data_IF_994612306779
#
_entry.id   IF_994612306779
#
_cell.length_a   1.000
_cell.length_b   1.000
_cell.length_c   1.000
_cell.angle_alpha   90.00
_cell.angle_beta   90.00
_cell.angle_gamma   90.00
#
_symmetry.space_group_name_H-M   'P 1'
#
loop_
_entity.id
_entity.type
_entity.pdbx_description
1 polymer ?
#
# COMPACT_ATOMS: atom_id res chain seq x y z
N UNK A 1 -10.33 18.77 -39.47
CA UNK A 1 -9.17 18.04 -38.93
C UNK A 1 -8.81 18.44 -37.47
N UNK A 2 -8.30 17.83 -36.32
CA UNK A 2 -8.51 18.10 -35.34
C UNK A 2 -6.75 18.46 -34.87
N UNK A 3 -6.66 19.70 -34.55
CA UNK A 3 -5.24 20.03 -34.28
C UNK A 3 -4.76 19.54 -32.95
N UNK A 4 -3.96 18.14 -33.22
CA UNK A 4 -3.22 18.16 -32.32
C UNK A 4 -2.16 19.42 -31.46
N UNK A 5 -2.75 20.07 -30.21
CA UNK A 5 -2.08 20.94 -29.10
C UNK A 5 -0.84 20.14 -28.40
N UNK A 6 -0.45 20.84 -28.05
CA UNK A 6 0.91 20.60 -26.59
C UNK A 6 -0.11 20.26 -25.11
N UNK A 7 -1.34 21.05 -25.62
CA UNK A 7 -2.48 20.46 -24.04
C UNK A 7 -3.01 19.01 -24.76
N UNK A 8 -2.61 18.36 -25.70
CA UNK A 8 -3.75 17.00 -25.63
C UNK A 8 -1.84 16.08 -25.45
N UNK A 9 -1.13 16.44 -25.60
CA UNK A 9 0.47 15.77 -25.00
C UNK A 9 -0.12 15.68 -23.81
N UNK A 10 -0.10 17.43 -23.22
CA UNK A 10 0.44 17.03 -21.69
C UNK A 10 -0.81 16.46 -20.92
N UNK A 11 -1.84 16.36 -21.79
CA UNK A 11 -3.58 15.66 -20.93
C UNK A 11 -3.15 13.55 -20.87
N UNK A 12 -2.42 13.38 -22.72
CA UNK A 12 -2.13 11.84 -22.02
C UNK A 12 -1.24 11.69 -21.32
N UNK A 13 0.12 12.55 -21.24
CA UNK A 13 1.37 12.48 -20.37
C UNK A 13 0.68 12.15 -18.80
N UNK A 14 -0.27 13.45 -18.35
CA UNK A 14 -0.73 13.20 -17.26
C UNK A 14 -2.04 12.09 -16.81
N UNK A 15 -2.58 11.30 -18.06
CA UNK A 15 -3.38 10.08 -17.81
C UNK A 15 -2.55 8.85 -18.03
N UNK A 16 -1.41 8.70 -18.42
CA UNK A 16 -0.74 7.54 -18.21
C UNK A 16 0.41 7.58 -16.96
N UNK A 17 0.74 8.80 -16.85
CA UNK A 17 1.60 8.67 -15.76
C UNK A 17 1.02 8.79 -14.30
N UNK A 18 0.01 9.05 -13.87
CA UNK A 18 -0.81 9.65 -12.54
C UNK A 18 -1.29 8.20 -11.63
N UNK A 19 -1.48 7.29 -12.70
CA UNK A 19 -1.88 5.45 -11.98
C UNK A 19 -0.13 5.51 -10.91
N UNK A 20 0.45 5.42 -11.66
CA UNK A 20 1.84 5.44 -10.81
C UNK A 20 2.46 6.14 -10.04
N UNK A 21 1.93 7.39 -9.99
CA UNK A 21 2.00 8.54 -9.08
C UNK A 21 1.47 7.97 -8.11
N UNK A 22 -0.21 7.49 -7.97
CA UNK A 22 -1.18 7.62 -6.75
C UNK A 22 -0.41 5.88 -6.36
N UNK A 23 -0.09 5.33 -7.10
CA UNK A 23 0.28 3.69 -6.37
C UNK A 23 1.77 4.03 -5.57
N UNK A 24 2.53 4.69 -5.75
CA UNK A 24 3.76 5.37 -5.07
C UNK A 24 4.07 5.75 -3.98
N UNK A 25 2.59 6.89 -4.18
CA UNK A 25 1.76 7.62 -2.84
C UNK A 25 1.24 6.89 -1.75
N UNK A 26 0.62 5.31 -2.37
CA UNK A 26 -0.09 4.36 -1.76
C UNK A 26 0.86 3.35 -1.18
N UNK A 27 2.19 3.25 -1.74
CA UNK A 27 2.91 2.17 -0.94
C UNK A 27 3.85 2.73 -0.06
N UNK A 28 4.25 4.15 -0.25
CA UNK A 28 5.20 5.06 0.66
C UNK A 28 4.10 5.15 2.10
N UNK A 29 3.04 5.63 1.75
CA UNK A 29 1.74 5.74 3.10
C UNK A 29 2.08 4.49 3.73
N UNK A 30 1.92 3.33 3.16
CA UNK A 30 1.54 2.03 3.86
C UNK A 30 3.28 1.69 4.20
N UNK A 31 4.28 1.85 3.92
CA UNK A 31 5.50 1.70 4.63
C UNK A 31 5.70 2.51 5.78
N UNK A 32 5.38 3.83 6.08
CA UNK A 32 5.59 4.43 7.01
C UNK A 32 4.48 4.21 7.95
N UNK A 33 3.08 3.91 7.84
CA UNK A 33 2.51 3.02 8.55
C UNK A 33 2.82 1.92 9.33
N UNK A 34 3.78 0.72 8.67
CA UNK A 34 4.43 -0.19 9.29
C UNK A 34 5.42 0.13 10.07
N UNK A 35 6.52 1.60 9.92
CA UNK A 35 7.62 1.39 10.56
C UNK A 35 7.02 2.42 11.70
N UNK A 36 6.02 2.90 11.88
CA UNK A 36 5.05 3.76 13.27
C UNK A 36 4.17 2.28 13.81
N UNK A 37 4.64 1.12 13.41
CA UNK A 37 3.46 -0.13 13.99
C UNK A 37 4.45 -0.99 14.40
N UNK A 38 5.53 -1.11 13.83
CA UNK A 38 6.62 -2.34 13.87
C UNK A 38 7.77 -1.40 14.04
N UNK A 39 8.46 -1.67 15.68
CA UNK A 39 9.86 -1.44 15.22
C UNK A 39 10.84 -1.91 14.83
N UNK A 40 12.14 -1.07 14.82
CA UNK A 40 13.39 -1.60 13.59
C UNK A 40 13.54 -3.17 14.38
N UNK A 41 13.46 -4.05 15.58
CA UNK A 41 13.96 -5.11 16.49
C UNK A 41 13.16 -6.09 15.67
N UNK A 42 11.80 -5.67 15.73
CA UNK A 42 10.52 -6.49 15.51
C UNK A 42 10.41 -7.16 14.15
N UNK A 43 10.83 -5.82 13.17
CA UNK A 43 10.61 -5.70 11.85
C UNK A 43 11.26 -7.04 10.95
N UNK A 44 12.42 -7.75 11.69
CA UNK A 44 13.22 -9.65 11.15
C UNK A 44 11.99 -10.24 11.66
N UNK A 45 11.76 -10.43 12.54
CA UNK A 45 10.78 -11.19 13.03
C UNK A 45 9.45 -11.09 12.99
N UNK A 46 9.10 -10.09 12.25
CA UNK A 46 7.44 -10.15 11.05
C UNK A 46 7.77 -10.45 10.23
N UNK A 47 9.23 -10.39 9.51
CA UNK A 47 9.15 -10.38 8.02
C UNK A 47 9.60 -11.93 7.73
N UNK A 48 10.47 -12.76 9.05
CA UNK A 48 10.40 -14.46 8.52
C UNK A 48 9.78 -15.00 9.13
N UNK A 49 8.60 -14.71 10.19
CA UNK A 49 7.18 -15.10 10.28
C UNK A 49 6.38 -15.14 8.92
N UNK A 50 6.47 -13.74 8.27
CA UNK A 50 5.14 -13.89 7.59
C UNK A 50 5.48 -14.09 6.00
N UNK A 51 6.58 -13.76 5.62
CA UNK A 51 7.20 -14.67 4.45
C UNK A 51 8.26 -15.31 4.23
N UNK A 52 8.45 -16.30 5.31
CA UNK A 52 9.51 -17.45 5.56
C UNK A 52 9.40 -18.59 4.97
N UNK A 53 7.96 -18.41 3.74
CA UNK A 53 7.51 -19.40 3.39
C UNK A 53 7.65 -19.31 1.77
N UNK A 54 7.54 -17.72 1.89
CA UNK A 54 7.47 -17.42 0.25
C UNK A 54 9.15 -17.29 0.12
N UNK A 55 10.19 -17.15 0.81
CA UNK A 55 11.48 -16.57 0.19
C UNK A 55 12.57 -17.52 0.81
N UNK A 56 13.45 -18.19 0.41
CA UNK A 56 14.36 -19.11 0.98
C UNK A 56 15.15 -18.38 2.32
N UNK A 57 15.02 -19.30 3.65
CA UNK A 57 16.18 -17.68 4.56
C UNK A 57 17.02 -17.10 4.01
N UNK A 58 17.78 -17.74 3.06
CA UNK A 58 19.20 -16.68 2.62
C UNK A 58 18.44 -15.44 1.69
N UNK A 59 16.89 -15.08 1.43
CA UNK A 59 16.84 -14.07 0.58
C UNK A 59 16.13 -13.63 1.13
N UNK A 60 15.64 -13.33 2.60
CA UNK A 60 14.41 -12.80 3.03
C UNK A 60 15.07 -11.11 3.01
N UNK A 61 14.03 -10.15 2.52
CA UNK A 61 14.14 -8.70 2.48
C UNK A 61 14.73 -8.36 4.18
N UNK A 62 15.55 -7.57 4.08
CA UNK A 62 15.79 -6.86 5.86
C UNK A 62 15.39 -5.42 5.66
N UNK A 63 14.74 -4.86 4.71
CA UNK A 63 14.14 -3.88 4.91
C UNK A 63 13.16 -3.60 4.36
N UNK A 64 12.40 -2.80 4.56
CA UNK A 64 10.64 -2.00 3.64
C UNK A 64 10.55 -1.88 2.42
N UNK A 65 12.24 -1.43 2.54
CA UNK A 65 12.66 -1.17 0.77
C UNK A 65 12.98 -2.28 -0.15
N UNK A 66 13.17 -3.05 0.71
CA UNK A 66 13.51 -4.71 -0.04
C UNK A 66 12.21 -5.20 -0.68
N UNK A 67 11.24 -4.75 0.19
CA UNK A 67 9.98 -6.16 -0.10
C UNK A 67 9.26 -5.15 -1.35
N UNK A 68 8.15 -5.85 -2.27
CA UNK A 68 7.43 -5.54 -2.99
C UNK A 68 6.14 -5.59 -2.10
N UNK A 69 5.43 -4.90 -2.93
CA UNK A 69 3.83 -4.54 -2.61
C UNK A 69 3.18 -5.50 -1.71
N UNK A 70 3.15 -6.69 -2.39
CA UNK A 70 2.36 -8.23 -2.12
C UNK A 70 2.83 -8.19 -1.07
N UNK A 71 4.57 -8.05 -0.70
CA UNK A 71 5.47 -8.26 0.94
C UNK A 71 4.57 -7.55 1.82
N UNK A 72 4.07 -6.14 1.92
CA UNK A 72 3.67 -5.49 2.93
C UNK A 72 2.53 -6.05 3.30
N UNK A 73 0.93 -7.12 2.34
CA UNK A 73 0.09 -7.00 2.47
C UNK A 73 0.09 -8.66 3.48
N UNK A 74 1.01 -9.40 2.80
CA UNK A 74 1.42 -10.65 3.55
C UNK A 74 1.95 -10.47 5.03
N UNK A 75 2.75 -9.23 5.05
CA UNK A 75 2.99 -8.85 6.77
C UNK A 75 1.74 -8.43 7.15
N UNK A 76 1.20 -7.80 6.94
CA UNK A 76 -0.46 -7.09 7.68
C UNK A 76 -1.18 -8.23 7.86
N UNK A 77 -1.73 -9.15 6.47
CA UNK A 77 -2.19 -10.40 6.99
C UNK A 77 -1.77 -11.19 7.86
N UNK A 78 -0.82 -11.36 7.98
CA UNK A 78 -0.45 -12.46 9.09
C UNK A 78 -1.09 -12.51 10.73
N UNK A 79 -1.72 -13.38 11.11
CA UNK A 79 -2.12 -13.42 11.91
C UNK A 79 -1.83 -12.81 13.49
N UNK A 80 -0.43 -13.36 14.10
CA UNK A 80 0.61 -12.73 14.75
C UNK A 80 0.60 -11.42 14.23
N UNK A 81 0.96 -10.78 13.22
CA UNK A 81 1.77 -9.46 12.71
C UNK A 81 0.65 -8.42 13.39
N UNK A 82 -0.98 -8.91 12.67
CA UNK A 82 -1.99 -7.82 12.57
C UNK A 82 -1.98 -7.25 14.14
N UNK A 83 -1.60 -7.97 15.28
CA UNK A 83 -2.07 -7.17 16.81
C UNK A 83 -0.88 -5.87 16.66
N UNK A 84 0.30 -5.32 16.39
CA UNK A 84 0.59 -4.28 16.33
C UNK A 84 -0.22 -3.31 15.31
N UNK A 85 -0.74 -3.82 14.32
CA UNK A 85 -1.69 -2.81 13.49
C UNK A 85 -3.06 -2.12 13.76
N UNK A 86 -3.59 -2.64 14.86
CA UNK A 86 -4.48 -2.63 15.55
C UNK A 86 -4.82 -0.91 15.48
N UNK A 87 -3.60 -0.85 16.12
CA UNK A 87 -3.46 0.91 16.76
C UNK A 87 -3.40 1.88 15.71
N UNK A 88 -3.57 1.74 14.60
CA UNK A 88 -3.63 2.70 13.47
C UNK A 88 -4.66 2.02 12.53
N UNK A 89 -5.26 0.71 12.16
CA UNK A 89 -6.51 0.76 11.28
C UNK A 89 -7.57 0.33 12.13
N UNK A 90 -7.72 0.39 13.62
CA UNK A 90 -8.67 0.84 14.38
C UNK A 90 -9.80 -0.35 14.46
N UNK A 91 -9.67 -1.11 14.59
CA UNK A 91 -10.65 -2.47 15.08
C UNK A 91 -9.78 -3.78 15.53
N UNK A 92 -9.91 -3.56 16.20
CA UNK A 92 -10.25 -5.34 17.55
C UNK A 92 -11.03 -6.09 16.77
N UNK A 93 -10.70 -6.91 15.74
CA UNK A 93 -11.43 -8.36 15.69
C UNK A 93 -11.12 -8.78 13.61
N UNK A 94 -11.34 -9.74 14.07
CA UNK A 94 -10.99 -10.42 12.44
C UNK A 94 -12.07 -9.70 11.12
N UNK A 95 -12.95 -8.91 11.29
CA UNK A 95 -13.45 -7.90 10.41
C UNK A 95 -12.78 -6.59 10.00
N UNK A 96 -12.02 -6.33 10.60
CA UNK A 96 -11.21 -5.18 10.28
C UNK A 96 -9.92 -5.58 9.25
N UNK A 97 -9.58 -6.55 9.91
CA UNK A 97 -8.74 -7.38 9.44
C UNK A 97 -8.86 -7.73 7.85
N UNK A 98 -9.70 -8.22 7.58
CA UNK A 98 -10.42 -8.75 6.57
C UNK A 98 -10.74 -7.47 5.70
N UNK A 99 -11.31 -6.35 6.31
CA UNK A 99 -11.39 -5.26 5.35
C UNK A 99 -10.22 -4.52 5.06
N UNK A 100 -9.41 -4.40 5.66
CA UNK A 100 -7.40 -3.81 5.61
C UNK A 100 -7.34 -4.65 4.55
N UNK A 101 -7.28 -5.57 4.44
CA UNK A 101 -6.63 -7.03 3.27
C UNK A 101 -7.31 -7.05 2.26
N UNK A 102 -8.64 -6.94 2.15
CA UNK A 102 -9.84 -6.82 1.17
C UNK A 102 -9.13 -5.20 0.52
N UNK A 103 -8.92 -4.15 1.02
CA UNK A 103 -9.01 -2.65 0.53
C UNK A 103 -7.56 -2.82 -0.11
N UNK A 104 -6.35 -3.65 0.42
CA UNK A 104 -5.31 -3.37 -0.16
C UNK A 104 -4.82 -4.46 -1.46
N UNK A 105 -5.96 -5.54 -1.23
CA UNK A 105 -5.25 -6.61 -2.68
C UNK A 105 -6.35 -5.72 -3.37
N UNK A 106 -7.52 -4.97 -3.72
CA UNK A 106 -7.74 -4.47 -4.92
C UNK A 106 -6.94 -3.20 -4.99
N UNK A 107 -5.74 -2.40 -4.30
CA UNK A 107 -4.48 -1.84 -4.93
C UNK A 107 -3.35 -2.74 -5.63
N UNK A 108 -3.50 -3.66 -4.79
CA UNK A 108 -2.72 -4.68 -5.31
C UNK A 108 -3.44 -5.46 -7.24
N UNK A 109 -4.02 -5.57 -7.35
CA UNK A 109 -4.38 -6.07 -8.44
C UNK A 109 -4.55 -4.59 -9.44
N UNK A 110 -5.02 -3.53 -9.13
CA UNK A 110 -4.89 -2.59 -9.95
C UNK A 110 -2.96 -1.95 -10.48
N UNK A 111 -2.41 -2.18 -9.52
CA UNK A 111 -0.92 -2.41 -9.21
C UNK A 111 -0.11 -3.19 -10.94
N UNK A 112 -0.96 -4.24 -10.65
CA UNK A 112 -0.67 -5.46 -11.29
C UNK A 112 -0.78 -4.85 -13.06
N UNK A 113 -2.19 -4.53 -12.65
CA UNK A 113 -2.52 -3.79 -14.27
C UNK A 113 -1.38 -2.68 -14.42
N UNK A 114 -1.70 -1.53 -13.95
CA UNK A 114 -0.41 -0.73 -14.32
C UNK A 114 0.80 -0.84 -14.94
N UNK A 115 1.41 -2.16 -13.64
CA UNK A 115 3.05 -2.37 -13.76
C UNK A 115 3.01 -3.42 -15.02
N UNK A 116 1.93 -4.35 -15.49
CA UNK A 116 2.49 -4.69 -16.68
C UNK A 116 1.94 -4.27 -17.87
N UNK A 117 1.03 -3.29 -17.96
CA UNK A 117 0.55 -2.13 -18.89
C UNK A 117 -0.32 -3.28 -19.09
N UNK A 118 -1.28 -3.51 -18.76
CA UNK A 118 -2.32 -4.48 -19.46
C UNK A 118 -3.19 -3.91 -20.45
N UNK A 119 -3.19 -3.11 -19.56
CA UNK A 119 -4.77 -2.07 -20.21
C UNK A 119 -4.25 -0.11 -19.47
N UNK A 120 -4.79 0.86 -19.49
CA UNK A 120 -5.02 1.48 -19.13
C UNK A 120 -6.40 1.33 -18.16
N UNK A 121 -6.11 2.12 -16.90
CA UNK A 121 -7.15 2.06 -16.04
C UNK A 121 -8.49 2.60 -16.45
N UNK A 122 -9.91 2.29 -15.98
CA UNK A 122 -11.06 2.97 -16.39
C UNK A 122 -11.09 3.99 -14.95
N UNK A 123 -12.05 5.09 -15.44
CA UNK A 123 -12.07 6.38 -14.28
C UNK A 123 -12.70 5.81 -13.20
N UNK A 124 -13.42 4.15 -12.81
CA UNK A 124 -13.71 3.64 -11.88
C UNK A 124 -12.57 3.11 -10.97
N UNK A 125 -11.61 2.97 -11.85
CA UNK A 125 -10.27 1.99 -10.95
C UNK A 125 -9.62 3.19 -10.72
N UNK A 126 -9.62 4.41 -11.42
CA UNK A 126 -8.52 5.40 -11.07
C UNK A 126 -9.03 6.14 -9.70
N UNK A 127 -10.22 6.41 -9.70
CA UNK A 127 -10.91 6.57 -8.10
C UNK A 127 -10.91 6.05 -7.45
N UNK A 128 -10.82 4.54 -7.59
CA UNK A 128 -10.10 3.52 -6.37
C UNK A 128 -9.06 3.91 -5.85
N UNK A 129 -8.44 4.25 -7.03
CA UNK A 129 -6.85 4.00 -6.24
C UNK A 129 -6.82 5.51 -5.57
N UNK A 130 -7.57 6.22 -5.51
CA UNK A 130 -7.50 7.72 -4.90
C UNK A 130 -7.72 7.70 -4.32
N UNK A 131 -9.26 7.30 -3.56
CA UNK A 131 -10.21 6.66 -2.21
C UNK A 131 -8.83 5.48 -1.56
N UNK A 132 -8.10 4.93 -1.82
CA UNK A 132 -7.27 4.17 -0.88
C UNK A 132 -6.17 4.77 -0.96
N UNK A 133 -5.39 5.81 -1.42
CA UNK A 133 -4.53 6.72 -0.75
C UNK A 133 -5.07 7.21 -0.10
N UNK A 134 -6.45 8.44 -0.25
CA UNK A 134 -6.76 8.51 0.89
C UNK A 134 -7.60 8.36 2.44
N UNK A 135 -7.84 7.22 2.15
CA UNK A 135 -7.86 6.33 3.52
C UNK A 135 -6.43 6.61 3.97
N UNK A 136 -5.48 5.61 3.56
CA UNK A 136 -3.99 5.12 3.97
C UNK A 136 -3.52 7.20 4.40
N UNK A 137 -3.75 7.78 4.15
CA UNK A 137 -3.28 9.22 4.75
C UNK A 137 -4.54 9.78 5.45
N UNK A 138 -5.20 9.31 5.72
CA UNK A 138 -6.30 9.23 7.07
C UNK A 138 -5.84 8.85 8.45
N UNK A 139 -5.50 7.24 7.51
CA UNK A 139 -5.10 6.40 9.12
C UNK A 139 -3.52 6.83 9.86
N UNK A 140 -3.13 7.54 8.82
CA UNK A 140 -1.57 8.06 9.16
C UNK A 140 -1.71 9.70 10.29
N UNK A 141 -2.52 10.51 9.55
CA UNK A 141 -2.88 11.60 10.28
C UNK A 141 -3.60 11.28 11.62
N UNK A 142 -4.30 10.47 11.44
CA UNK A 142 -5.44 10.10 12.86
C UNK A 142 -4.43 9.39 14.02
N UNK A 143 -3.56 8.34 13.22
CA UNK A 143 -2.29 8.25 14.03
C UNK A 143 -1.69 9.12 14.87
N UNK A 144 -0.86 9.94 14.28
CA UNK A 144 -0.29 11.19 14.46
C UNK A 144 -0.84 11.86 15.48
N UNK A 145 -2.07 12.04 15.25
CA UNK A 145 -2.74 13.60 16.07
C UNK A 145 -2.99 12.62 17.38
N UNK A 146 -3.11 11.13 17.15
CA UNK A 146 -3.24 10.38 18.82
C UNK A 146 -1.39 10.20 19.22
N UNK A 147 -0.79 10.50 18.55
CA UNK A 147 0.33 10.20 19.24
C UNK A 147 0.79 11.58 19.92
N UNK A 148 0.44 12.80 19.00
CA UNK A 148 1.29 14.16 19.59
C UNK A 148 -0.24 14.65 20.45
N UNK A 149 -1.03 14.12 20.67
CA UNK A 149 -2.21 14.81 22.18
C UNK A 149 -1.93 13.82 22.97
N UNK A 150 -0.66 13.21 23.07
CA UNK A 150 -0.29 13.18 24.66
C UNK A 150 0.96 13.86 25.57
#
# INVERSE_FOLDING_TARGET
>A
QAIVTPFHVASFLHKISYPFILLYEIELALRELIKVCVSVDELSRCIEKSLGDKYNKRKLPTSLEEMVFHDYLTLIEHEENWMLFLKVFSGSGEFSRNRTITRLDEVRKLRNIVFHFKRELTDKEREQLLDNRDWLLRKARSFEARATGR
#
